data_IF_750092608442
#
_entry.id   IF_750092608442
#
_cell.length_a   1.000
_cell.length_b   1.000
_cell.length_c   1.000
_cell.angle_alpha   90.00
_cell.angle_beta   90.00
_cell.angle_gamma   90.00
#
_symmetry.space_group_name_H-M   'P 1'
#
loop_
_entity.id
_entity.type
_entity.pdbx_description
1 polymer ?
#
# COMPACT_ATOMS: atom_id res chain seq x y z
N UNK A 1 6.37 6.60 24.72
CA UNK A 1 7.64 7.03 23.64
C UNK A 1 7.75 6.36 22.83
N UNK A 2 6.68 5.63 22.48
CA UNK A 2 7.30 5.18 20.90
C UNK A 2 6.86 5.77 18.91
N UNK A 3 5.88 6.35 19.53
CA UNK A 3 5.53 7.62 17.99
C UNK A 3 6.91 7.83 17.12
N UNK A 4 8.03 9.13 18.03
CA UNK A 4 8.62 9.94 17.55
C UNK A 4 9.82 8.85 16.69
N UNK A 5 10.55 7.70 17.20
CA UNK A 5 11.33 7.02 16.65
C UNK A 5 10.88 6.18 15.20
N UNK A 6 9.29 5.67 15.56
CA UNK A 6 9.12 5.34 14.43
C UNK A 6 9.00 5.69 12.95
N UNK A 7 8.45 7.28 13.33
CA UNK A 7 8.63 8.11 12.03
C UNK A 7 9.56 8.46 11.67
N UNK A 8 10.94 8.73 12.21
CA UNK A 8 12.14 8.78 12.41
C UNK A 8 12.79 7.69 11.44
N UNK A 9 12.43 6.58 11.20
CA UNK A 9 13.45 5.41 10.97
C UNK A 9 12.94 5.18 9.23
N UNK A 10 11.32 6.34 9.25
CA UNK A 10 11.09 5.76 7.67
C UNK A 10 11.44 6.79 6.51
N UNK A 11 11.92 8.07 7.87
CA UNK A 11 12.35 9.25 6.40
C UNK A 11 13.88 9.12 6.75
N UNK A 12 14.18 8.22 7.27
CA UNK A 12 15.91 7.51 7.40
C UNK A 12 15.86 6.64 5.84
N UNK A 13 14.99 5.80 6.37
CA UNK A 13 14.87 4.59 5.17
C UNK A 13 14.92 5.33 3.43
N UNK A 14 13.93 6.10 3.77
CA UNK A 14 13.59 7.12 2.04
C UNK A 14 14.81 7.75 1.76
N UNK A 15 15.48 8.59 3.00
CA UNK A 15 16.51 9.81 2.88
C UNK A 15 17.45 8.64 2.24
N UNK A 16 17.96 7.88 3.05
CA UNK A 16 19.04 7.09 2.97
C UNK A 16 18.78 6.39 1.21
N UNK A 17 18.21 5.81 1.14
CA UNK A 17 18.09 5.29 -0.68
C UNK A 17 17.77 6.53 -1.65
N UNK A 18 17.85 7.85 -1.43
CA UNK A 18 18.16 8.80 -1.99
C UNK A 18 19.17 9.18 -2.27
N UNK A 19 20.30 9.43 -1.07
CA UNK A 19 21.55 9.79 -0.65
C UNK A 19 22.44 8.71 -1.31
N UNK A 20 22.19 7.27 -1.10
CA UNK A 20 23.06 6.44 -1.76
C UNK A 20 22.66 5.98 -3.51
N UNK A 21 21.43 6.48 -4.15
CA UNK A 21 20.82 6.08 -4.70
C UNK A 21 20.50 5.17 -5.27
N UNK A 22 20.15 4.06 -4.28
CA UNK A 22 20.14 2.84 -3.96
C UNK A 22 18.71 2.43 -4.96
N UNK A 23 18.40 1.39 -6.01
CA UNK A 23 17.34 1.20 -6.86
C UNK A 23 15.98 0.95 -5.88
N UNK A 24 15.07 1.88 -6.28
CA UNK A 24 13.50 2.01 -5.98
C UNK A 24 12.78 1.80 -6.97
N UNK A 25 11.99 0.62 -6.74
CA UNK A 25 10.89 0.29 -7.72
C UNK A 25 9.50 1.00 -7.39
N UNK A 26 8.74 1.61 -7.99
CA UNK A 26 7.68 2.19 -7.46
C UNK A 26 6.44 1.79 -8.58
N UNK A 27 5.60 1.49 -8.41
CA UNK A 27 4.38 1.49 -8.57
C UNK A 27 3.73 1.89 -9.75
N UNK A 28 4.15 3.75 -9.66
CA UNK A 28 4.02 4.64 -10.96
C UNK A 28 2.42 4.57 -11.56
N UNK A 29 1.57 4.38 -10.61
CA UNK A 29 0.13 4.00 -11.15
C UNK A 29 -1.40 4.66 -10.64
N UNK A 30 -1.06 5.66 -9.65
CA UNK A 30 -1.78 6.50 -8.76
C UNK A 30 -2.83 5.69 -8.24
N UNK A 31 -2.41 4.55 -7.69
CA UNK A 31 -2.76 3.52 -6.16
C UNK A 31 -2.73 4.13 -5.14
N UNK A 32 -3.74 3.80 -4.19
CA UNK A 32 -3.50 4.03 -3.19
C UNK A 32 -1.84 3.44 -2.22
N UNK A 33 -1.04 2.42 -2.87
CA UNK A 33 0.17 2.42 -2.28
C UNK A 33 1.16 2.85 -3.29
N UNK A 34 0.66 4.04 -4.29
CA UNK A 34 1.89 5.19 -5.04
C UNK A 34 0.87 6.08 -4.26
N UNK A 35 0.46 6.06 -3.70
CA UNK A 35 -0.09 7.73 -3.34
C UNK A 35 0.52 7.80 -1.82
N UNK A 36 0.94 6.40 -1.35
CA UNK A 36 1.57 6.54 0.18
C UNK A 36 2.75 6.60 -0.07
N UNK A 37 3.54 6.10 -0.94
CA UNK A 37 4.97 6.21 -1.66
C UNK A 37 5.07 7.68 -1.53
N UNK A 38 4.49 8.44 -2.67
CA UNK A 38 4.61 9.92 -2.62
C UNK A 38 4.56 10.71 -1.44
N UNK A 39 3.96 10.48 -0.48
CA UNK A 39 3.82 11.06 0.65
C UNK A 39 4.64 10.63 1.70
N UNK A 40 5.73 9.33 1.46
CA UNK A 40 6.60 9.24 2.37
C UNK A 40 7.99 9.65 1.94
N UNK A 41 7.79 9.75 0.49
CA UNK A 41 8.98 10.36 -0.20
C UNK A 41 8.90 11.83 0.45
N UNK A 42 8.38 12.84 0.04
CA UNK A 42 7.88 14.14 1.04
C UNK A 42 8.20 14.41 2.20
N UNK A 43 7.60 13.59 2.69
CA UNK A 43 8.37 13.39 4.28
C UNK A 43 9.54 13.10 4.43
N UNK A 44 10.49 12.61 3.48
CA UNK A 44 11.65 12.65 3.42
C UNK A 44 12.62 13.71 3.10
N UNK A 45 11.83 14.72 2.46
CA UNK A 45 12.27 15.93 1.72
C UNK A 45 12.57 15.47 0.55
N UNK A 46 12.28 14.36 -0.20
CA UNK A 46 13.02 13.86 -1.38
C UNK A 46 11.55 14.04 -2.54
N UNK A 47 11.64 14.45 -3.84
CA UNK A 47 10.58 14.44 -4.75
C UNK A 47 11.54 13.70 -5.92
N UNK A 48 11.58 11.94 -6.02
CA UNK A 48 12.07 11.65 -6.64
C UNK A 48 11.67 11.84 -8.52
N UNK A 49 11.97 12.46 -9.27
CA UNK A 49 11.79 12.03 -11.09
C UNK A 49 12.09 11.44 -11.90
N UNK A 50 11.24 10.95 -12.55
CA UNK A 50 11.74 9.35 -13.78
C UNK A 50 12.64 9.94 -14.25
N UNK A 51 12.54 11.07 -14.72
CA UNK A 51 13.63 11.52 -15.83
C UNK A 51 14.64 11.65 -15.57
N UNK A 52 14.68 12.25 -13.97
CA UNK A 52 16.08 12.62 -13.46
C UNK A 52 17.06 11.42 -12.94
N UNK A 53 16.04 11.18 -12.14
CA UNK A 53 16.79 10.26 -11.04
C UNK A 53 16.40 8.69 -11.65
N UNK A 54 17.92 8.10 -12.31
CA UNK A 54 17.76 6.76 -12.44
C UNK A 54 17.79 5.88 -11.75
N UNK A 55 17.38 6.12 -10.55
CA UNK A 55 17.63 4.95 -9.41
C UNK A 55 15.62 4.72 -8.77
N UNK A 56 15.13 5.60 -9.61
CA UNK A 56 13.68 5.57 -9.23
C UNK A 56 12.87 5.09 -10.47
N UNK A 57 12.60 4.11 -10.29
CA UNK A 57 11.91 3.36 -11.64
C UNK A 57 10.09 2.91 -11.41
N UNK A 58 9.66 3.78 -11.98
CA UNK A 58 8.26 3.60 -12.23
C UNK A 58 8.06 2.27 -13.01
N UNK A 59 6.60 1.55 -12.35
CA UNK A 59 6.31 0.25 -13.44
C UNK A 59 5.12 0.62 -14.01
N UNK A 60 4.23 1.27 -13.39
CA UNK A 60 2.88 1.39 -14.15
C UNK A 60 2.32 0.67 -13.95
N UNK A 61 2.14 -0.55 -12.67
CA UNK A 61 1.44 -1.52 -12.60
C UNK A 61 1.16 -2.03 -11.62
N UNK A 62 0.46 -3.32 -11.25
CA UNK A 62 -0.14 -3.59 -10.14
C UNK A 62 0.96 -3.87 -8.93
N UNK A 63 0.80 -4.24 -7.70
CA UNK A 63 1.39 -4.24 -7.08
C UNK A 63 2.19 -5.90 -7.08
N UNK A 64 2.21 -7.28 -7.67
CA UNK A 64 2.53 -8.13 -8.18
C UNK A 64 3.50 -7.73 -9.06
N UNK A 65 3.64 -7.43 -9.78
CA UNK A 65 4.43 -6.87 -11.07
C UNK A 65 5.36 -6.25 -10.43
N UNK A 66 4.87 -5.39 -9.64
CA UNK A 66 5.96 -4.29 -9.10
C UNK A 66 7.50 -4.69 -7.98
N UNK A 67 6.58 -6.10 -7.74
CA UNK A 67 7.53 -7.00 -6.84
C UNK A 67 8.73 -7.92 -7.46
N UNK A 68 8.13 -8.17 -8.46
CA UNK A 68 8.59 -9.18 -9.25
C UNK A 68 9.69 -8.53 -10.04
N UNK A 69 9.48 -7.52 -10.35
CA UNK A 69 10.69 -6.04 -11.29
C UNK A 69 11.87 -5.68 -9.71
N UNK A 70 11.40 -5.83 -8.57
CA UNK A 70 12.33 -5.07 -7.16
C UNK A 70 12.96 -6.35 -6.89
N UNK A 71 12.39 -7.66 -7.14
CA UNK A 71 13.10 -9.18 -6.67
C UNK A 71 14.45 -8.98 -7.59
N UNK A 72 13.70 -8.94 -9.47
CA UNK A 72 14.72 -8.90 -10.39
C UNK A 72 16.03 -7.86 -10.33
N UNK A 73 15.58 -6.49 -9.39
CA UNK A 73 16.63 -5.50 -9.88
C UNK A 73 17.65 -5.22 -8.61
N UNK A 74 17.05 -6.57 -7.45
CA UNK A 74 17.58 -6.05 -6.26
C UNK A 74 17.09 -5.02 -5.42
N UNK A 75 15.86 -4.27 -5.91
CA UNK A 75 15.59 -3.22 -5.31
C UNK A 75 14.85 -2.94 -4.55
N UNK A 76 14.39 -1.46 -3.63
CA UNK A 76 13.53 -1.43 -2.64
C UNK A 76 12.42 -1.11 -3.26
N UNK A 77 11.02 -1.29 -2.58
CA UNK A 77 10.29 -0.72 -2.83
C UNK A 77 8.70 -0.84 -2.10
N UNK A 78 7.65 -0.02 -1.88
CA UNK A 78 6.60 -0.23 -0.98
C UNK A 78 6.00 -1.28 -1.48
N UNK A 79 5.14 -2.30 -0.57
CA UNK A 79 4.23 -2.98 -0.37
C UNK A 79 3.24 -3.13 0.19
N UNK A 80 2.11 -3.30 -0.39
CA UNK A 80 0.87 -4.05 1.14
C UNK A 80 1.68 -5.51 1.64
N UNK A 81 0.97 -5.24 3.31
CA UNK A 81 1.14 -6.64 3.29
C UNK A 81 0.23 -7.60 2.98
N UNK A 82 -1.11 -7.65 2.34
CA UNK A 82 -1.58 -8.91 1.80
C UNK A 82 -0.90 -9.07 0.46
N UNK A 83 -0.54 -8.28 -0.23
CA UNK A 83 0.03 -9.28 -1.50
C UNK A 83 1.77 -9.39 -1.00
N UNK A 84 2.09 -8.89 -0.08
CA UNK A 84 3.54 -9.60 0.47
C UNK A 84 3.40 -10.85 0.84
N UNK A 85 2.92 -11.32 1.57
CA UNK A 85 2.02 -12.33 2.16
C UNK A 85 1.93 -13.70 0.80
N UNK A 86 0.95 -13.38 -0.09
CA UNK A 86 1.21 -14.20 -1.41
C UNK A 86 2.07 -14.12 -2.11
N UNK A 87 2.58 -13.18 -1.98
CA UNK A 87 4.19 -13.33 -3.10
C UNK A 87 4.82 -14.50 -3.17
N UNK A 88 5.12 -15.28 -4.06
CA UNK A 88 5.62 -16.11 -4.08
C UNK A 88 7.57 -15.94 -4.09
N UNK A 89 7.64 -14.93 -5.36
CA UNK A 89 8.73 -14.88 -6.02
C UNK A 89 9.80 -14.09 -5.05
N UNK A 90 10.25 -14.05 -3.76
CA UNK A 90 10.50 -13.81 -2.59
C UNK A 90 12.27 -12.85 -3.15
N UNK A 91 12.64 -13.94 -3.69
CA UNK A 91 13.92 -13.77 -4.02
C UNK A 91 14.61 -13.43 -2.76
N UNK A 92 16.06 -12.75 -2.86
CA UNK A 92 16.57 -11.84 -1.69
C UNK A 92 15.62 -10.93 -0.97
N UNK A 93 14.77 -10.15 -0.95
CA UNK A 93 13.73 -9.45 -0.81
C UNK A 93 13.49 -9.48 0.81
N UNK A 94 13.51 -8.89 1.79
CA UNK A 94 13.23 -8.92 3.15
C UNK A 94 12.07 -7.81 2.96
N UNK A 95 11.24 -7.66 4.73
CA UNK A 95 10.86 -6.67 5.25
C UNK A 95 11.58 -5.90 6.25
N UNK A 96 11.85 -4.74 5.70
CA UNK A 96 13.25 -3.83 6.24
C UNK A 96 12.55 -2.80 7.00
N UNK A 97 10.50 -2.57 6.95
CA UNK A 97 10.06 -1.49 7.42
C UNK A 97 8.76 -1.50 7.45
N UNK A 98 8.22 -2.10 8.58
CA UNK A 98 6.54 -2.74 8.99
C UNK A 98 6.12 -1.51 10.59
N UNK A 99 4.83 -1.71 10.57
CA UNK A 99 4.21 -1.80 11.94
C UNK A 99 4.12 -0.20 12.14
N UNK A 100 4.70 0.56 11.08
CA UNK A 100 4.34 2.25 11.85
C UNK A 100 2.65 2.83 11.09
N UNK A 101 2.36 3.62 12.70
CA UNK A 101 1.30 4.32 11.95
C UNK A 101 0.75 5.24 10.77
N UNK A 102 2.02 5.86 10.22
CA UNK A 102 1.84 6.40 8.58
C UNK A 102 2.00 5.77 7.79
N UNK A 103 2.31 3.74 8.10
CA UNK A 103 1.75 2.62 6.84
C UNK A 103 0.72 2.47 7.26
N UNK A 104 -0.31 2.89 8.07
CA UNK A 104 -1.55 2.90 7.81
C UNK A 104 -2.31 3.30 6.71
N UNK A 105 -2.72 1.68 5.73
CA UNK A 105 -3.56 1.66 4.96
C UNK A 105 -5.13 1.67 5.01
N UNK A 106 -6.14 2.47 5.04
CA UNK A 106 -7.68 2.34 5.30
C UNK A 106 -7.93 1.94 4.06
N UNK A 107 -8.98 1.29 3.99
CA UNK A 107 -9.78 0.60 2.77
C UNK A 107 -11.40 1.84 3.28
N UNK A 108 -11.18 2.41 2.16
CA UNK A 108 -13.13 3.45 1.97
C UNK A 108 -13.90 2.32 1.48
N UNK A 109 -15.03 2.58 1.49
CA UNK A 109 -16.22 2.26 0.14
C UNK A 109 -16.99 3.36 0.21
N UNK A 110 -17.75 3.42 -1.28
CA UNK A 110 -18.47 4.07 -1.25
C UNK A 110 -19.29 3.74 -2.64
N UNK A 111 -20.28 4.32 -2.98
CA UNK A 111 -21.31 4.19 -3.36
C UNK A 111 -21.08 5.02 -4.89
N UNK A 112 -21.77 4.37 -6.27
CA UNK A 112 -21.16 5.19 -7.08
C UNK A 112 -22.81 5.92 -7.66
N UNK A 113 -22.24 7.23 -7.42
CA UNK A 113 -23.34 7.73 -8.15
C UNK A 113 -24.35 7.93 -9.46
N UNK A 114 -25.51 7.62 -9.47
CA UNK A 114 -26.33 8.34 -10.53
C UNK A 114 -26.30 8.64 -11.26
N UNK A 115 -26.20 9.77 -11.16
CA UNK A 115 -25.60 10.90 -12.16
C UNK A 115 -24.72 11.14 -13.35
N UNK A 116 -23.45 10.24 -12.31
CA UNK A 116 -22.04 9.71 -13.01
C UNK A 116 -22.38 8.76 -13.93
N UNK A 117 -23.10 7.49 -13.38
CA UNK A 117 -23.04 6.20 -14.13
C UNK A 117 -24.65 5.71 -13.93
N UNK A 118 -25.77 6.22 -14.60
CA UNK A 118 -27.27 5.91 -14.44
C UNK A 118 -27.23 4.26 -14.60
N UNK A 119 -26.94 3.61 -15.19
CA UNK A 119 -27.23 2.29 -15.05
C UNK A 119 -26.39 1.27 -13.89
N UNK A 120 -26.00 2.33 -13.13
CA UNK A 120 -25.34 1.90 -11.49
C UNK A 120 -26.60 0.72 -10.57
N UNK A 121 -26.40 -0.05 -10.04
CA UNK A 121 -26.82 -0.72 -8.91
C UNK A 121 -27.38 -0.48 -7.66
N UNK A 122 -27.08 0.82 -7.40
CA UNK A 122 -27.43 1.58 -6.05
C UNK A 122 -28.17 1.08 -4.93
N UNK A 123 -28.95 -0.14 -5.51
CA UNK A 123 -29.85 -0.86 -4.48
C UNK A 123 -28.97 -1.97 -3.45
N UNK A 124 -28.25 -2.69 -4.62
CA UNK A 124 -27.49 -3.92 -4.24
C UNK A 124 -25.89 -3.16 -4.35
N UNK A 125 -25.61 -1.92 -4.32
CA UNK A 125 -24.15 -1.40 -3.87
C UNK A 125 -24.32 -1.19 -2.30
N UNK A 126 -25.41 -0.32 -1.78
CA UNK A 126 -25.88 -0.28 -1.05
C UNK A 126 -25.64 -1.20 0.30
N UNK A 127 -26.72 -2.10 -0.17
CA UNK A 127 -26.30 -3.44 0.51
C UNK A 127 -25.82 -4.26 0.85
N UNK A 128 -24.24 -4.02 -0.21
CA UNK A 128 -22.97 -4.41 0.02
C UNK A 128 -22.10 -3.78 0.96
N UNK A 129 -22.63 -1.92 0.88
CA UNK A 129 -21.63 -1.46 1.92
C UNK A 129 -22.41 -1.76 3.51
N UNK A 130 -23.54 -1.69 3.58
CA UNK A 130 -24.44 -1.82 4.64
C UNK A 130 -23.82 -3.10 5.59
N UNK A 131 -23.87 -4.42 4.24
CA UNK A 131 -23.30 -5.76 4.82
C UNK A 131 -21.89 -5.55 5.91
N UNK A 132 -20.82 -4.59 4.89
CA UNK A 132 -19.38 -4.58 4.99
C UNK A 132 -18.98 -3.69 6.57
N UNK A 133 -20.37 -2.73 6.72
CA UNK A 133 -20.07 -2.47 8.34
C UNK A 133 -21.01 -2.78 8.95
N UNK A 134 -21.63 -3.90 8.87
CA UNK A 134 -22.62 -4.50 9.62
C UNK A 134 -21.10 -5.56 10.66
N UNK A 135 -21.90 -5.92 12.12
CA UNK A 135 -21.21 -6.91 12.72
C UNK A 135 -20.80 -7.87 11.84
N UNK A 136 -21.16 -8.76 11.13
CA UNK A 136 -21.22 -9.85 10.41
C UNK A 136 -20.03 -9.84 9.26
N UNK A 137 -20.08 -8.78 8.86
CA UNK A 137 -19.50 -8.21 7.57
C UNK A 137 -17.84 -8.23 8.22
N UNK A 138 -17.87 -7.25 9.69
CA UNK A 138 -16.55 -6.82 9.70
C UNK A 138 -16.29 -7.93 10.93
N UNK A 139 -16.77 -9.16 11.23
CA UNK A 139 -16.01 -10.31 12.16
C UNK A 139 -15.87 -10.93 10.48
N UNK A 140 -16.35 -11.51 9.68
CA UNK A 140 -15.62 -11.95 8.22
C UNK A 140 -14.56 -11.35 7.78
N UNK A 141 -14.15 -9.78 7.52
CA UNK A 141 -13.05 -9.12 7.56
C UNK A 141 -11.83 -9.61 8.80
N UNK A 142 -12.22 -9.57 10.18
CA UNK A 142 -11.24 -9.88 10.83
C UNK A 142 -11.27 -11.47 10.58
N UNK A 143 -11.81 -11.75 10.35
CA UNK A 143 -11.38 -13.44 10.56
C UNK A 143 -10.61 -14.35 9.36
N UNK A 144 -10.47 -13.60 8.58
CA UNK A 144 -9.44 -13.49 7.07
C UNK A 144 -8.26 -14.11 7.28
N UNK A 145 -7.82 -14.81 6.81
CA UNK A 145 -6.29 -15.41 6.80
C UNK A 145 -5.75 -15.86 6.02
N UNK A 146 -4.93 -15.66 5.60
CA UNK A 146 -3.72 -16.04 4.20
C UNK A 146 -2.19 -16.75 4.76
N UNK A 147 -2.02 -18.35 5.33
CA UNK A 147 -1.38 -18.64 5.75
C UNK A 147 -1.28 -18.34 7.08
N UNK A 148 -2.36 -18.77 8.26
CA UNK A 148 -2.54 -18.40 9.44
C UNK A 148 -2.19 -16.53 9.62
N UNK A 149 -2.51 -15.76 8.78
CA UNK A 149 -1.62 -14.29 8.97
C UNK A 149 -2.49 -13.52 9.50
N UNK A 150 -3.30 -12.21 9.84
CA UNK A 150 -4.40 -11.84 9.57
C UNK A 150 -3.75 -11.04 8.63
N UNK A 151 -4.32 -10.77 7.39
CA UNK A 151 -4.22 -9.10 6.89
C UNK A 151 -5.15 -8.25 6.62
N UNK A 152 -6.02 -7.99 7.27
CA UNK A 152 -7.46 -7.00 7.20
C UNK A 152 -7.68 -6.94 8.97
N UNK A 153 -8.02 -5.78 8.86
CA UNK A 153 -8.67 -5.12 10.14
C UNK A 153 -9.45 -4.66 10.24
N UNK A 154 -10.96 -5.45 10.90
CA UNK A 154 -11.92 -4.59 10.99
C UNK A 154 -11.96 -3.08 11.78
N UNK A 155 -11.96 -2.29 11.05
CA UNK A 155 -12.15 -0.66 11.61
C UNK A 155 -13.01 0.28 11.22
N UNK A 156 -14.50 -0.27 10.71
CA UNK A 156 -15.23 0.89 10.30
C UNK A 156 -15.78 1.67 11.54
N UNK A 157 -15.86 2.50 11.87
CA UNK A 157 -16.55 3.68 12.19
C UNK A 157 -17.70 4.14 11.60
N UNK A 158 -18.98 3.95 12.28
CA UNK A 158 -20.22 4.25 11.80
C UNK A 158 -20.45 6.06 12.70
#
# INVERSE_FOLDING_TARGET
RSSAASDVYKRQAFSKIAETKSIFVSRGDMSGTHSKERALWQAASVLPDTSSAKWYRETGSGMGATLNIAAGMAGYTLTDRATWTSFGNKADLDILVEGDKNLFNPYGVMLVSKDKCPTVNTKAGQAFIDWLLSETGQSAISAFRVDDKQLFFAHAQR
#
